data_IF_392291290316
#
_entry.id   IF_392291290316
#
_cell.length_a   1.000
_cell.length_b   1.000
_cell.length_c   1.000
_cell.angle_alpha   90.00
_cell.angle_beta   90.00
_cell.angle_gamma   90.00
#
_symmetry.space_group_name_H-M   'P 1'
#
loop_
_entity.id
_entity.type
_entity.pdbx_description
1 polymer ?
#
# COMPACT_ATOMS: atom_id res chain seq x y z
N UNK A 1 36.01 40.22 -33.03
CA UNK A 1 35.26 39.44 -32.09
C UNK A 1 35.82 38.81 -31.31
N UNK A 2 37.42 37.88 -31.78
CA UNK A 2 37.46 36.97 -30.40
C UNK A 2 37.20 37.01 -28.72
N UNK A 3 37.26 38.41 -28.13
CA UNK A 3 36.89 38.77 -26.93
C UNK A 3 35.54 38.24 -26.78
N UNK A 4 34.98 38.87 -27.46
CA UNK A 4 33.46 38.27 -26.90
C UNK A 4 32.89 36.68 -26.93
N UNK A 5 33.49 36.41 -27.63
CA UNK A 5 33.51 34.61 -28.16
C UNK A 5 33.92 33.84 -26.62
N UNK A 6 35.20 34.40 -26.32
CA UNK A 6 35.64 33.87 -25.05
C UNK A 6 34.78 34.38 -23.68
N UNK A 7 34.18 35.51 -23.49
CA UNK A 7 33.87 35.68 -22.89
C UNK A 7 31.57 35.10 -22.98
N UNK A 8 31.68 34.68 -23.88
CA UNK A 8 29.92 34.01 -24.15
C UNK A 8 30.01 32.72 -23.65
N UNK A 9 31.74 31.71 -23.62
CA UNK A 9 31.67 30.38 -23.16
C UNK A 9 31.96 30.27 -21.62
N UNK A 10 32.55 31.40 -21.52
CA UNK A 10 32.36 31.41 -19.76
C UNK A 10 31.10 31.86 -18.63
N UNK A 11 30.56 31.96 -19.63
CA UNK A 11 29.11 32.70 -18.60
C UNK A 11 28.41 31.01 -19.08
N UNK A 12 28.59 30.21 -18.06
CA UNK A 12 27.56 28.86 -17.75
C UNK A 12 26.21 29.79 -17.64
N UNK A 13 24.61 29.36 -18.93
CA UNK A 13 23.77 30.02 -18.46
C UNK A 13 22.79 29.79 -16.91
N UNK A 14 22.79 30.64 -16.11
CA UNK A 14 22.34 30.03 -14.93
C UNK A 14 20.94 29.17 -15.09
N UNK A 15 21.66 27.75 -14.58
CA UNK A 15 20.30 26.69 -14.35
C UNK A 15 19.58 27.14 -13.37
N UNK A 16 18.22 27.42 -13.90
CA UNK A 16 17.09 27.70 -13.06
C UNK A 16 17.25 26.54 -12.21
N UNK A 17 16.81 26.71 -11.19
CA UNK A 17 16.35 25.44 -9.76
C UNK A 17 15.10 24.26 -10.71
N UNK A 18 15.87 23.40 -10.66
CA UNK A 18 14.87 22.31 -11.50
C UNK A 18 13.30 21.97 -9.87
N UNK A 19 12.66 21.93 -10.15
CA UNK A 19 11.07 22.27 -9.03
C UNK A 19 11.80 20.25 -9.62
N UNK A 20 11.47 20.17 -8.28
CA UNK A 20 11.56 18.20 -7.98
C UNK A 20 10.21 17.73 -8.73
N UNK A 21 10.51 17.39 -9.68
CA UNK A 21 9.71 16.70 -10.28
C UNK A 21 9.49 15.15 -9.80
N UNK A 22 7.73 14.74 -9.63
CA UNK A 22 7.79 13.55 -9.47
C UNK A 22 8.47 12.77 -9.63
N UNK A 23 8.86 11.38 -8.66
CA UNK A 23 9.66 10.29 -9.58
C UNK A 23 8.31 8.84 -10.26
N UNK A 24 9.09 8.70 -10.96
CA UNK A 24 7.94 7.01 -11.62
C UNK A 24 7.81 6.22 -10.04
N UNK A 25 8.66 5.91 -9.21
CA UNK A 25 8.35 5.78 -7.66
C UNK A 25 7.00 5.93 -6.78
N UNK A 26 7.39 7.82 -7.10
CA UNK A 26 6.37 8.21 -6.10
C UNK A 26 4.85 8.31 -6.74
N UNK A 27 4.60 8.19 -8.33
CA UNK A 27 3.63 8.63 -9.23
C UNK A 27 2.94 7.03 -8.90
N UNK A 28 3.53 5.93 -8.99
CA UNK A 28 3.03 4.73 -8.55
C UNK A 28 3.23 4.51 -7.39
N UNK A 29 3.51 5.08 -6.44
CA UNK A 29 3.31 5.27 -4.72
C UNK A 29 1.85 5.91 -5.08
N UNK A 30 1.52 6.86 -5.05
CA UNK A 30 0.13 7.52 -5.13
C UNK A 30 -1.26 6.95 -5.72
N UNK A 31 -0.25 6.24 -7.05
CA UNK A 31 -1.75 5.50 -7.30
C UNK A 31 -1.76 4.11 -6.47
N UNK A 32 -1.29 3.24 -5.80
CA UNK A 32 -1.20 2.99 -4.85
C UNK A 32 -1.99 2.80 -3.36
N UNK A 33 -2.00 3.90 -3.08
CA UNK A 33 -2.46 4.87 -2.06
C UNK A 33 -3.81 5.26 -2.42
N UNK A 34 -4.11 5.26 -4.14
CA UNK A 34 -5.50 5.85 -3.98
C UNK A 34 -5.24 7.32 -4.15
N UNK A 35 -4.29 7.89 -4.25
CA UNK A 35 -4.19 9.66 -4.07
C UNK A 35 -4.19 9.70 -5.75
N UNK A 36 -4.02 9.68 -6.47
CA UNK A 36 -3.89 9.47 -8.12
C UNK A 36 -4.61 8.03 -8.65
N UNK A 37 -5.56 8.71 -9.73
CA UNK A 37 -6.38 7.85 -10.83
C UNK A 37 -4.68 6.86 -11.11
N UNK A 38 -5.74 5.42 -12.00
CA UNK A 38 -4.53 4.96 -12.87
C UNK A 38 -4.28 5.57 -14.32
N UNK A 39 -5.07 6.74 -14.58
CA UNK A 39 -5.77 7.23 -15.77
C UNK A 39 -4.65 8.75 -15.46
N UNK A 40 -4.94 8.98 -14.46
CA UNK A 40 -3.98 10.45 -14.41
C UNK A 40 -2.65 9.64 -13.89
N UNK A 41 -2.25 8.56 -13.59
CA UNK A 41 -0.77 8.51 -13.58
C UNK A 41 -0.52 8.07 -14.71
N UNK A 42 -0.90 8.11 -15.57
CA UNK A 42 -0.45 7.61 -17.56
C UNK A 42 0.02 8.68 -17.96
N UNK A 43 -0.95 9.81 -17.42
CA UNK A 43 -0.46 11.44 -18.21
C UNK A 43 1.00 11.73 -17.12
N UNK A 44 0.49 11.42 -16.26
CA UNK A 44 1.91 11.98 -15.28
C UNK A 44 2.95 10.80 -15.98
N UNK A 45 3.13 9.76 -16.04
CA UNK A 45 4.42 9.22 -16.63
C UNK A 45 4.76 9.69 -17.85
N UNK A 46 3.67 10.28 -18.88
CA UNK A 46 4.38 10.63 -20.30
C UNK A 46 4.70 11.66 -19.77
N UNK A 47 4.62 12.65 -18.93
CA UNK A 47 5.03 14.23 -19.06
C UNK A 47 6.40 13.93 -18.02
N UNK A 48 7.15 12.73 -17.72
CA UNK A 48 8.15 11.92 -17.52
C UNK A 48 8.88 11.53 -18.87
N UNK A 49 8.36 11.51 -19.26
CA UNK A 49 8.90 11.02 -20.67
C UNK A 49 9.30 9.37 -20.83
N UNK A 50 8.13 8.91 -19.96
CA UNK A 50 8.29 7.70 -20.40
C UNK A 50 6.88 7.47 -21.67
N UNK A 51 7.21 6.11 -22.48
CA UNK A 51 5.94 5.68 -23.83
C UNK A 51 5.00 5.50 -23.07
N UNK A 52 3.94 5.53 -24.32
CA UNK A 52 2.43 5.00 -23.66
C UNK A 52 2.48 3.72 -23.30
N UNK A 53 3.19 2.78 -23.84
CA UNK A 53 2.88 0.82 -23.75
C UNK A 53 4.01 1.08 -22.17
N UNK A 54 5.46 1.62 -22.03
CA UNK A 54 5.60 1.42 -21.16
C UNK A 54 4.87 2.23 -19.51
N UNK A 55 4.18 3.02 -19.76
CA UNK A 55 3.26 3.75 -18.37
C UNK A 55 2.35 2.73 -18.26
N UNK A 56 1.88 2.35 -19.45
CA UNK A 56 0.51 1.28 -19.27
C UNK A 56 1.22 -0.32 -18.93
N UNK A 57 2.37 -0.35 -19.11
CA UNK A 57 3.10 -1.32 -18.17
C UNK A 57 3.18 -1.25 -16.21
N UNK A 58 4.32 0.03 -16.90
CA UNK A 58 4.50 0.11 -15.08
C UNK A 58 3.02 0.53 -14.05
N UNK A 59 2.22 0.50 -14.51
CA UNK A 59 1.17 1.03 -13.63
C UNK A 59 0.37 -0.38 -13.50
N UNK A 60 -0.02 -1.51 -14.50
CA UNK A 60 -0.17 -2.72 -14.43
C UNK A 60 0.34 -3.48 -13.25
N UNK A 61 1.67 -3.63 -13.60
CA UNK A 61 3.04 -4.77 -12.86
C UNK A 61 3.07 -4.33 -11.59
N UNK A 62 3.41 -2.55 -11.00
CA UNK A 62 2.95 -2.48 -9.74
C UNK A 62 1.67 -2.13 -9.08
N UNK A 63 0.65 -2.03 -9.97
CA UNK A 63 -1.16 -1.57 -9.21
C UNK A 63 -1.21 -2.98 -8.65
N UNK A 64 -0.87 -4.26 -9.39
CA UNK A 64 -1.08 -5.58 -9.27
C UNK A 64 -0.08 -5.40 -8.01
N UNK A 65 -1.27 -6.81 -7.09
CA UNK A 65 0.02 -6.82 -5.62
C UNK A 65 0.35 -7.95 -6.45
N UNK A 66 2.11 -8.25 -6.66
CA UNK A 66 2.54 -9.34 -6.89
C UNK A 66 1.95 -10.42 -5.91
N UNK A 67 2.10 -11.84 -6.53
CA UNK A 67 1.80 -12.75 -5.88
C UNK A 67 2.88 -13.06 -4.96
N UNK A 68 3.84 -13.09 -5.22
CA UNK A 68 5.12 -13.39 -4.36
C UNK A 68 5.52 -12.20 -3.19
N UNK A 69 4.42 -11.00 -3.46
CA UNK A 69 5.06 -10.19 -2.20
C UNK A 69 4.40 -10.66 -0.83
N UNK A 70 4.93 -10.54 0.15
CA UNK A 70 4.80 -11.39 1.64
C UNK A 70 3.75 -10.07 1.59
N UNK A 71 2.49 -11.33 2.60
CA UNK A 71 1.22 -10.38 2.65
C UNK A 71 0.94 -9.92 4.25
N UNK A 72 2.28 -10.65 4.98
CA UNK A 72 2.78 -10.13 6.38
C UNK A 72 4.29 -9.72 6.52
N UNK A 73 4.32 -9.21 7.47
CA UNK A 73 5.93 -9.08 7.81
C UNK A 73 6.34 -10.18 8.09
N UNK A 74 6.18 -11.53 8.66
CA UNK A 74 6.65 -12.65 9.32
C UNK A 74 6.72 -13.44 7.47
N UNK A 75 6.27 -13.54 7.15
CA UNK A 75 6.60 -13.65 5.52
C UNK A 75 7.93 -12.97 5.34
N UNK A 76 7.88 -11.90 5.32
CA UNK A 76 9.12 -10.64 4.96
C UNK A 76 9.88 -11.29 5.15
N UNK A 77 10.03 -11.05 6.51
CA UNK A 77 11.25 -12.52 7.36
C UNK A 77 11.72 -13.55 7.00
N UNK A 78 10.45 -14.22 7.14
CA UNK A 78 10.56 -15.55 6.43
C UNK A 78 11.84 -15.72 5.36
N UNK A 79 11.22 -14.98 4.47
CA UNK A 79 11.73 -14.69 2.98
C UNK A 79 13.28 -14.58 3.45
N UNK A 80 13.27 -13.34 3.90
CA UNK A 80 14.94 -12.40 4.23
C UNK A 80 15.69 -13.04 4.99
N UNK A 81 15.23 -13.92 6.28
CA UNK A 81 15.96 -14.80 6.51
C UNK A 81 16.55 -15.42 5.94
N UNK A 82 15.95 -16.84 5.14
CA UNK A 82 16.11 -17.97 4.14
C UNK A 82 17.22 -17.27 3.55
N UNK A 83 17.16 -16.34 2.82
CA UNK A 83 18.42 -15.06 2.07
C UNK A 83 19.72 -15.27 2.98
N UNK A 84 19.38 -14.42 4.41
CA UNK A 84 20.35 -14.48 4.62
C UNK A 84 20.93 -15.41 5.11
N UNK A 85 20.45 -16.68 5.55
CA UNK A 85 20.55 -18.38 5.68
C UNK A 85 21.63 -18.75 4.51
N UNK A 86 21.17 -18.61 3.63
CA UNK A 86 22.07 -19.08 1.76
C UNK A 86 22.93 -18.17 1.75
N UNK A 87 23.33 -17.04 2.21
CA UNK A 87 24.49 -15.69 1.90
C UNK A 87 25.19 -16.31 3.60
N UNK A 88 25.42 -17.17 4.67
CA UNK A 88 26.28 -17.14 5.79
C UNK A 88 26.12 -15.30 6.55
N UNK A 89 24.95 -15.30 6.49
CA UNK A 89 24.55 -14.01 7.69
C UNK A 89 23.56 -14.36 8.77
N UNK A 90 23.89 -13.49 10.11
CA UNK A 90 23.38 -14.11 11.05
C UNK A 90 21.84 -13.84 10.72
N UNK A 91 20.97 -14.69 11.27
CA UNK A 91 19.33 -14.53 10.93
C UNK A 91 18.90 -14.78 12.26
N UNK A 92 18.22 -13.56 13.14
CA UNK A 92 17.30 -13.81 14.18
C UNK A 92 16.39 -14.65 13.72
N UNK A 93 15.63 -15.59 14.68
CA UNK A 93 14.38 -16.00 14.56
C UNK A 93 13.43 -15.27 14.81
N UNK A 94 12.00 -15.77 14.45
CA UNK A 94 11.27 -14.63 14.58
C UNK A 94 10.51 -15.17 16.29
N UNK A 95 10.34 -14.52 16.97
CA UNK A 95 9.11 -14.27 18.26
C UNK A 95 8.15 -15.41 17.91
N UNK A 96 7.75 -16.24 18.80
CA UNK A 96 6.33 -16.53 18.87
C UNK A 96 5.46 -16.00 18.78
N UNK A 97 5.19 -15.13 20.01
CA UNK A 97 4.48 -14.18 20.32
C UNK A 97 4.34 -13.09 19.24
N UNK A 98 5.36 -12.72 18.49
CA UNK A 98 4.98 -11.87 17.03
C UNK A 98 4.27 -12.59 16.27
N UNK A 99 4.51 -13.80 15.99
CA UNK A 99 4.11 -14.54 15.05
C UNK A 99 2.32 -14.96 15.27
N UNK A 100 2.03 -14.94 16.11
CA UNK A 100 0.70 -15.03 17.22
C UNK A 100 0.23 -14.28 16.46
N UNK A 101 0.45 -12.95 17.03
CA UNK A 101 -0.03 -11.52 16.88
C UNK A 101 -0.09 -11.15 15.37
N UNK A 102 0.90 -11.32 14.89
CA UNK A 102 0.77 -10.98 13.26
C UNK A 102 -0.36 -12.12 12.16
N UNK A 103 -0.70 -13.30 12.89
CA UNK A 103 -1.57 -14.13 12.44
C UNK A 103 -2.65 -13.85 12.53
N UNK A 104 -3.17 -12.68 13.98
CA UNK A 104 -4.38 -12.22 14.30
C UNK A 104 -4.76 -11.68 13.39
N UNK A 105 -3.48 -10.55 13.36
CA UNK A 105 -4.36 -9.42 12.58
C UNK A 105 -4.66 -9.35 11.21
N UNK A 106 -3.72 -10.57 10.56
CA UNK A 106 -3.95 -11.28 9.14
C UNK A 106 -5.21 -11.47 9.10
N UNK A 107 -5.98 -12.52 10.16
CA UNK A 107 -7.31 -13.18 10.14
C UNK A 107 -8.61 -11.73 9.81
N UNK A 108 -7.95 -11.16 11.09
CA UNK A 108 -8.99 -9.40 11.62
C UNK A 108 -9.10 -8.96 10.46
N UNK A 109 -8.50 -8.85 9.45
CA UNK A 109 -8.44 -7.58 8.29
C UNK A 109 -8.85 -8.81 7.40
N UNK A 110 -8.82 -9.93 7.11
CA UNK A 110 -9.74 -10.47 5.73
C UNK A 110 -11.05 -10.68 6.23
N UNK A 111 -11.78 -10.72 7.87
CA UNK A 111 -12.50 -10.74 8.35
C UNK A 111 -13.73 -9.31 8.22
N UNK A 112 -12.58 -8.13 8.68
CA UNK A 112 -12.98 -6.85 8.24
C UNK A 112 -13.49 -7.04 6.86
N UNK A 113 -12.84 -7.36 5.88
CA UNK A 113 -12.76 -7.06 4.68
C UNK A 113 -14.32 -7.88 3.92
N UNK A 114 -14.43 -8.98 4.37
CA UNK A 114 -15.70 -10.04 4.03
C UNK A 114 -16.60 -8.88 4.56
N UNK A 115 -16.39 -8.28 5.49
CA UNK A 115 -17.99 -7.93 6.45
C UNK A 115 -18.43 -6.37 5.34
N UNK A 116 -17.31 -6.11 4.90
CA UNK A 116 -17.17 -4.49 4.16
C UNK A 116 -17.83 -4.93 3.10
N UNK A 117 -17.34 -5.85 2.32
CA UNK A 117 -18.09 -6.08 1.17
C UNK A 117 -19.58 -6.87 1.09
N UNK A 118 -20.26 -7.43 2.13
CA UNK A 118 -20.65 -8.15 2.73
C UNK A 118 -22.10 -6.34 2.92
N UNK A 119 -21.44 -5.45 3.87
CA UNK A 119 -22.17 -4.39 3.79
C UNK A 119 -22.63 -3.67 2.89
N UNK A 120 -21.80 -3.44 1.35
CA UNK A 120 -21.46 -3.07 0.24
C UNK A 120 -22.67 -3.45 -0.47
N UNK A 121 -23.05 -5.04 -0.86
CA UNK A 121 -23.62 -5.74 -1.19
C UNK A 121 -24.89 -5.48 -0.83
N UNK A 122 -25.10 -5.48 0.42
CA UNK A 122 -26.64 -5.22 0.43
C UNK A 122 -27.01 -3.93 0.86
N UNK A 123 -26.38 -2.87 0.78
CA UNK A 123 -26.48 -1.66 0.55
C UNK A 123 -27.08 -1.32 -1.09
N UNK A 124 -26.08 -2.04 -1.90
CA UNK A 124 -26.58 -1.76 -3.27
C UNK A 124 -27.66 -2.61 -3.66
N UNK A 125 -28.38 -3.99 -3.19
CA UNK A 125 -29.19 -4.18 -3.15
C UNK A 125 -30.52 -3.66 -2.77
N UNK A 126 -30.32 -2.75 -1.68
CA UNK A 126 -31.57 -2.12 -1.01
C UNK A 126 -31.40 -0.41 -1.42
N UNK A 127 -30.35 0.29 -2.48
CA UNK A 127 -30.32 1.46 -3.12
C UNK A 127 -31.71 1.43 -4.25
N UNK A 128 -32.06 0.41 -4.81
CA UNK A 128 -33.29 0.34 -5.96
C UNK A 128 -34.47 0.08 -5.50
N UNK A 129 -34.62 -0.22 -4.04
CA UNK A 129 -36.04 0.17 -3.48
C UNK A 129 -36.82 1.45 -2.88
N UNK A 130 -37.60 2.01 -3.42
CA UNK A 130 -38.60 2.96 -3.13
C UNK A 130 -38.57 3.10 -1.45
N UNK A 131 -38.90 2.02 -0.47
CA UNK A 131 -39.43 1.55 0.55
C UNK A 131 -38.45 0.32 0.92
N UNK A 132 -37.64 0.64 1.65
CA UNK A 132 -36.69 -0.80 2.18
C UNK A 132 -37.76 -2.02 3.58
N UNK A 133 -37.69 -2.51 2.87
CA UNK A 133 -38.02 -3.52 4.21
C UNK A 133 -37.96 -3.82 4.99
N UNK A 134 -38.49 -3.00 6.87
CA UNK A 134 -38.03 -3.23 7.62
C UNK A 134 -36.80 -4.44 8.10
N UNK A 135 -37.16 -5.50 7.75
CA UNK A 135 -36.23 -6.61 7.69
C UNK A 135 -34.57 -6.77 7.17
N UNK A 136 -34.17 -5.93 5.79
CA UNK A 136 -33.34 -5.53 5.47
C UNK A 136 -32.64 -4.61 6.20
N UNK A 137 -33.34 -3.50 6.92
CA UNK A 137 -32.63 -2.56 7.58
C UNK A 137 -32.49 -3.18 9.00
N UNK A 138 -32.65 -3.83 9.35
CA UNK A 138 -32.38 -4.96 10.71
C UNK A 138 -30.93 -5.29 10.28
N UNK A 139 -31.04 -6.51 9.32
CA UNK A 139 -29.80 -7.37 8.72
C UNK A 139 -28.90 -6.06 8.33
N UNK A 140 -28.72 -4.85 7.60
CA UNK A 140 -28.06 -4.27 7.40
C UNK A 140 -27.03 -3.40 8.68
N UNK A 141 -28.28 -3.08 9.50
CA UNK A 141 -27.61 -2.76 10.81
C UNK A 141 -26.57 -3.57 12.07
N UNK A 142 -27.64 -4.84 11.44
CA UNK A 142 -26.75 -5.95 11.84
C UNK A 142 -25.27 -6.28 11.89
N UNK A 143 -25.12 -6.24 10.42
CA UNK A 143 -23.93 -6.09 9.68
C UNK A 143 -22.99 -4.94 9.90
N UNK A 144 -23.39 -4.11 10.36
CA UNK A 144 -22.66 -2.95 10.28
C UNK A 144 -22.14 -2.79 11.52
N UNK A 145 -23.08 -3.75 12.64
CA UNK A 145 -22.14 -3.47 14.15
C UNK A 145 -21.24 -4.31 14.05
N UNK A 146 -21.22 -5.73 13.48
CA UNK A 146 -20.55 -6.37 13.23
C UNK A 146 -19.32 -6.19 12.64
N UNK A 147 -19.29 -5.17 11.46
CA UNK A 147 -18.42 -4.68 10.98
C UNK A 147 -17.58 -3.74 11.99
N UNK A 148 -18.11 -3.08 12.90
CA UNK A 148 -17.65 -1.74 14.01
C UNK A 148 -16.96 -3.13 14.80
N UNK A 149 -17.32 -4.29 15.00
CA UNK A 149 -16.64 -4.79 15.93
C UNK A 149 -15.62 -5.63 15.59
N UNK A 150 -15.73 -6.15 14.31
CA UNK A 150 -13.98 -6.67 14.20
C UNK A 150 -13.21 -5.58 13.78
N UNK A 151 -13.54 -3.85 12.95
CA UNK A 151 -12.36 -2.78 13.62
C UNK A 151 -11.91 -2.46 14.76
N UNK A 152 -12.91 -2.69 15.61
CA UNK A 152 -12.30 -2.28 16.97
C UNK A 152 -11.27 -3.61 17.36
N UNK A 153 -11.72 -4.83 16.95
CA UNK A 153 -11.11 -5.85 17.49
C UNK A 153 -9.56 -5.92 16.82
N UNK A 154 -10.05 -5.55 15.24
CA UNK A 154 -8.51 -5.48 14.52
C UNK A 154 -7.01 -4.27 15.00
N UNK A 155 -8.05 -2.92 15.28
CA UNK A 155 -6.89 -2.00 16.08
C UNK A 155 -6.32 -2.65 17.49
N UNK A 156 -7.00 -3.52 18.19
CA UNK A 156 -6.41 -4.09 19.64
C UNK A 156 -5.71 -4.82 18.83
N UNK A 157 -5.65 -5.56 18.28
CA UNK A 157 -4.83 -6.35 17.73
C UNK A 157 -3.38 -5.89 16.74
N UNK A 158 -3.62 -4.79 16.22
CA UNK A 158 -2.48 -4.46 15.49
C UNK A 158 -1.79 -3.53 16.54
N UNK A 159 -2.60 -2.83 17.67
CA UNK A 159 -1.59 -1.91 18.81
C UNK A 159 -0.74 -3.40 20.06
N UNK A 160 -1.54 -4.70 19.58
CA UNK A 160 -0.50 -5.78 20.60
C UNK A 160 0.62 -6.48 19.46
N UNK A 161 0.12 -6.19 18.23
CA UNK A 161 1.19 -6.97 17.09
C UNK A 161 2.25 -5.35 17.33
N UNK A 162 2.12 -4.73 17.05
CA UNK A 162 2.99 -3.25 17.39
C UNK A 162 3.85 -3.10 18.87
N UNK A 163 3.69 -3.71 19.49
CA UNK A 163 3.88 -3.73 21.23
C UNK A 163 5.13 -4.75 20.66
N UNK A 164 4.47 -6.00 20.38
CA UNK A 164 5.43 -7.58 20.62
C UNK A 164 6.62 -6.91 18.86
N UNK A 165 6.48 -6.11 18.31
CA UNK A 165 7.39 -5.76 16.87
C UNK A 165 8.63 -4.63 17.66
N UNK A 166 7.99 -4.25 18.84
CA UNK A 166 8.84 -3.10 19.13
C UNK A 166 9.86 -3.75 19.87
N UNK A 167 9.49 -4.85 21.13
CA UNK A 167 10.15 -5.92 21.57
C UNK A 167 10.95 -6.52 21.30
N UNK A 168 10.70 -6.88 19.89
CA UNK A 168 11.55 -7.92 19.02
C UNK A 168 12.43 -6.79 18.59
N UNK A 169 12.25 -5.77 18.62
CA UNK A 169 13.32 -4.58 17.93
C UNK A 169 14.06 -4.04 18.97
N UNK A 170 13.97 -4.22 19.78
CA UNK A 170 15.11 -3.61 21.14
C UNK A 170 15.95 -5.16 21.62
N UNK A 171 15.31 -6.00 21.53
CA UNK A 171 16.16 -7.09 21.63
C UNK A 171 17.19 -7.50 20.38
N UNK A 172 16.84 -6.64 19.50
CA UNK A 172 17.68 -6.94 18.20
C UNK A 172 19.01 -6.31 18.40
#
# INVERSE_FOLDING_TARGET
>A
DILIGIFKSRIKPPKEPKLREASKADIVLAVKKGLVTPEEAYIMLQDIDFSPEASQFILMVRAESSPFSPASFEEFKAVTQKWRRAAKMTSKEVTDELKATGAEVVRLTEELKILEEAVADEKWTLMPAVELPEEAEAELKDLQVKRNRAAAALAEAKSRYDTARAKFAQES
#
